data_IF_069842151209
#
_entry.id   IF_069842151209
#
_cell.length_a   1.000
_cell.length_b   1.000
_cell.length_c   1.000
_cell.angle_alpha   90.00
_cell.angle_beta   90.00
_cell.angle_gamma   90.00
#
_symmetry.space_group_name_H-M   'P 1'
#
loop_
_entity.id
_entity.type
_entity.pdbx_description
1 polymer ?
#
# COMPACT_ATOMS: atom_id res chain seq x y z
N UNK A 1 -18.66 -1.30 4.25
CA UNK A 1 -19.16 -0.47 5.38
C UNK A 1 -18.68 0.12 5.49
N UNK A 2 -17.17 -0.55 5.73
CA UNK A 2 -15.66 0.57 6.38
C UNK A 2 -15.52 1.42 5.36
N UNK A 3 -15.67 1.89 3.87
CA UNK A 3 -15.46 2.72 3.49
C UNK A 3 -16.83 3.92 3.72
N UNK A 4 -17.74 3.59 3.96
CA UNK A 4 -18.88 4.48 4.66
C UNK A 4 -18.59 5.20 5.82
N UNK A 5 -17.73 4.11 6.74
CA UNK A 5 -17.55 4.32 8.35
C UNK A 5 -16.38 5.60 8.09
N UNK A 6 -15.18 5.38 7.16
CA UNK A 6 -14.13 6.12 7.22
C UNK A 6 -14.90 7.13 6.56
N UNK A 7 -16.30 7.63 5.45
CA UNK A 7 -16.41 8.82 5.45
C UNK A 7 -17.36 9.37 6.33
N UNK A 8 -17.98 8.91 7.18
CA UNK A 8 -18.63 9.50 8.29
C UNK A 8 -17.08 9.95 9.20
N UNK A 9 -16.17 9.18 10.04
CA UNK A 9 -15.30 9.34 10.52
C UNK A 9 -14.27 10.77 9.90
N UNK A 10 -14.00 10.53 8.87
CA UNK A 10 -13.82 12.16 7.77
C UNK A 10 -14.01 13.19 8.04
N UNK A 11 -15.80 13.41 8.27
CA UNK A 11 -16.72 14.22 8.44
C UNK A 11 -16.68 14.95 9.59
N UNK A 12 -16.31 13.74 10.79
CA UNK A 12 -16.37 14.37 12.47
C UNK A 12 -14.55 14.31 12.81
N UNK A 13 -13.85 14.76 11.50
CA UNK A 13 -12.42 14.73 11.46
C UNK A 13 -10.83 13.97 11.96
N UNK A 14 -11.57 12.53 11.40
CA UNK A 14 -10.43 11.36 11.83
C UNK A 14 -9.98 12.07 10.26
N UNK A 15 -8.70 11.63 10.22
CA UNK A 15 -7.34 11.80 9.04
C UNK A 15 -7.42 10.54 8.26
N UNK A 16 -7.71 9.58 9.37
CA UNK A 16 -7.38 7.98 8.96
C UNK A 16 -8.56 7.41 8.12
N UNK A 17 -8.14 6.28 7.73
CA UNK A 17 -9.41 5.65 6.70
C UNK A 17 -9.28 4.38 7.87
N UNK A 18 -10.59 3.94 8.00
CA UNK A 18 -10.79 3.24 9.50
C UNK A 18 -10.33 1.74 8.36
N UNK A 19 -10.00 0.59 8.90
CA UNK A 19 -9.66 -0.80 8.23
C UNK A 19 -10.41 -2.15 9.45
N UNK A 20 -10.35 -2.88 8.84
CA UNK A 20 -11.04 -4.29 9.47
C UNK A 20 -9.55 -4.91 10.71
N UNK A 21 -10.02 -4.70 12.10
CA UNK A 21 -9.59 -4.85 12.88
C UNK A 21 -8.75 -6.31 13.31
N UNK A 22 -7.67 -6.39 13.03
CA UNK A 22 -6.58 -7.37 13.36
C UNK A 22 -6.90 -8.54 14.33
N UNK A 23 -7.52 -8.35 15.35
CA UNK A 23 -7.70 -9.07 16.56
C UNK A 23 -9.44 -9.41 16.10
N UNK A 24 -10.30 -9.09 15.51
CA UNK A 24 -11.60 -9.16 14.99
C UNK A 24 -11.67 -11.07 14.94
N UNK A 25 -10.85 -11.36 14.28
CA UNK A 25 -10.66 -13.21 14.06
C UNK A 25 -10.72 -14.07 15.02
N UNK A 26 -9.23 -13.09 16.47
CA UNK A 26 -9.22 -14.00 17.63
C UNK A 26 -9.97 -13.43 18.70
N UNK A 27 -10.67 -12.54 19.00
CA UNK A 27 -11.75 -12.32 19.74
C UNK A 27 -13.02 -13.12 18.96
N UNK A 28 -13.02 -13.46 17.90
CA UNK A 28 -14.72 -14.09 17.46
C UNK A 28 -13.91 -15.60 18.15
N UNK A 29 -13.12 -16.32 17.69
CA UNK A 29 -12.82 -17.45 18.35
C UNK A 29 -12.65 -17.72 19.65
N UNK A 30 -12.51 -16.83 20.36
CA UNK A 30 -12.69 -16.65 22.23
C UNK A 30 -14.07 -16.10 22.22
N UNK A 31 -15.23 -16.49 21.57
CA UNK A 31 -16.78 -16.56 21.66
C UNK A 31 -17.29 -15.17 21.60
N UNK A 32 -16.22 -14.26 21.41
CA UNK A 32 -16.69 -12.63 21.08
C UNK A 32 -17.72 -12.31 20.36
N UNK A 33 -18.91 -11.76 20.63
CA UNK A 33 -20.50 -11.39 19.91
C UNK A 33 -20.32 -10.11 19.80
N UNK A 34 -21.77 -9.89 19.49
CA UNK A 34 -22.07 -8.33 18.68
C UNK A 34 -22.00 -7.54 19.69
N UNK A 35 -22.48 -7.74 21.30
CA UNK A 35 -22.44 -7.24 22.65
C UNK A 35 -21.16 -6.71 22.86
N UNK A 36 -19.63 -8.04 22.69
CA UNK A 36 -18.52 -7.97 22.92
C UNK A 36 -18.01 -6.38 22.26
N UNK A 37 -18.24 -6.33 20.95
CA UNK A 37 -17.80 -5.41 19.87
C UNK A 37 -18.60 -4.00 20.61
N UNK A 38 -20.23 -4.10 20.50
CA UNK A 38 -20.45 -2.90 21.37
C UNK A 38 -20.02 -1.81 22.46
N UNK A 39 -20.13 -3.17 23.62
CA UNK A 39 -19.42 -2.64 25.02
C UNK A 39 -18.20 -2.20 24.78
N UNK A 40 -16.95 -2.80 24.03
CA UNK A 40 -15.75 -2.15 23.43
C UNK A 40 -15.56 -0.76 22.94
N UNK A 41 -16.79 -0.71 22.16
CA UNK A 41 -16.88 0.28 21.23
C UNK A 41 -17.34 1.56 22.04
N UNK A 42 -18.15 1.44 22.98
CA UNK A 42 -18.55 2.09 24.73
C UNK A 42 -17.65 2.51 25.39
N UNK A 43 -16.73 1.67 25.82
CA UNK A 43 -16.05 2.37 26.58
C UNK A 43 -14.62 2.75 26.06
N UNK A 44 -14.17 2.26 24.77
CA UNK A 44 -13.59 3.13 24.34
C UNK A 44 -13.72 4.63 24.02
N UNK A 45 -15.16 4.90 23.65
CA UNK A 45 -15.93 6.75 23.46
C UNK A 45 -16.13 7.50 25.03
N UNK A 46 -16.23 6.51 26.12
CA UNK A 46 -15.59 6.88 27.63
C UNK A 46 -14.39 7.19 27.55
N UNK A 47 -12.93 6.38 27.52
CA UNK A 47 -11.87 6.94 27.44
C UNK A 47 -11.58 8.05 26.53
N UNK A 48 -11.95 7.95 25.31
CA UNK A 48 -11.37 9.40 24.70
C UNK A 48 -12.25 10.12 25.50
N UNK A 49 -13.60 10.50 25.50
CA UNK A 49 -14.17 11.45 26.39
C UNK A 49 -13.27 12.26 27.78
N UNK A 50 -13.32 10.98 28.63
CA UNK A 50 -12.62 11.20 29.54
C UNK A 50 -10.94 11.48 29.74
N UNK A 51 -10.63 11.69 28.27
CA UNK A 51 -8.76 12.06 28.34
C UNK A 51 -8.27 10.82 28.62
N UNK A 52 -8.77 9.85 28.98
CA UNK A 52 -7.37 8.59 29.74
C UNK A 52 -6.78 8.41 28.86
N UNK A 53 -7.02 8.28 27.15
CA UNK A 53 -6.14 7.89 26.18
C UNK A 53 -4.59 8.71 26.25
N UNK A 54 -4.88 9.91 26.68
CA UNK A 54 -3.69 10.42 26.21
C UNK A 54 -2.91 10.42 27.67
N UNK A 55 -3.46 10.02 28.72
CA UNK A 55 -2.64 9.89 29.96
C UNK A 55 -1.79 8.59 29.66
N UNK A 56 -2.84 7.70 29.07
CA UNK A 56 -2.68 6.40 29.29
C UNK A 56 -0.50 6.15 27.93
N UNK A 57 -1.15 6.90 26.63
CA UNK A 57 -0.03 7.60 26.31
C UNK A 57 1.16 8.48 26.44
N UNK A 58 0.94 9.07 27.65
CA UNK A 58 2.19 9.23 27.83
C UNK A 58 2.62 8.85 29.06
N UNK A 59 2.33 7.45 29.65
CA UNK A 59 2.82 6.64 30.39
C UNK A 59 3.34 5.05 29.81
N UNK A 60 3.07 5.14 28.36
CA UNK A 60 3.83 4.02 27.19
C UNK A 60 4.60 4.28 26.90
N UNK A 61 5.89 4.06 26.83
CA UNK A 61 7.25 4.53 26.37
C UNK A 61 6.87 4.00 24.84
N UNK A 62 7.00 5.24 23.67
CA UNK A 62 7.07 4.88 22.10
C UNK A 62 7.53 3.86 21.98
N UNK A 63 8.47 3.19 22.49
CA UNK A 63 9.77 1.91 21.93
C UNK A 63 9.00 0.57 22.15
N UNK A 64 8.42 0.85 23.21
CA UNK A 64 7.27 -0.29 23.66
C UNK A 64 6.35 -0.51 22.52
N UNK A 65 6.21 -0.07 21.45
CA UNK A 65 5.06 -0.10 20.32
C UNK A 65 6.64 -1.28 19.27
N UNK A 66 7.49 -0.59 19.08
CA UNK A 66 8.70 -1.55 18.23
C UNK A 66 8.28 -2.98 18.10
N UNK A 67 8.44 -3.68 19.11
CA UNK A 67 8.09 -4.96 18.47
C UNK A 67 7.40 -5.87 17.74
N UNK A 68 5.81 -4.65 18.66
CA UNK A 68 4.33 -5.07 18.26
C UNK A 68 4.41 -4.83 16.72
N UNK A 69 4.99 -3.64 16.18
CA UNK A 69 5.19 -3.76 14.69
C UNK A 69 5.74 -4.19 14.10
N UNK A 70 6.81 -4.68 14.65
CA UNK A 70 7.59 -5.65 14.18
C UNK A 70 7.44 -6.90 13.74
N UNK A 71 6.68 -7.56 14.67
CA UNK A 71 5.51 -8.85 14.87
C UNK A 71 4.71 -8.52 13.88
N UNK A 72 3.35 -7.25 13.94
CA UNK A 72 2.30 -7.81 12.68
C UNK A 72 3.22 -7.51 10.95
N UNK A 73 4.14 -6.54 11.15
CA UNK A 73 4.89 -6.90 9.87
C UNK A 73 5.55 -7.99 9.14
N UNK A 74 5.69 -8.50 10.25
CA UNK A 74 6.68 -10.36 9.52
C UNK A 74 5.19 -11.03 9.80
N UNK A 75 4.30 -10.99 10.19
CA UNK A 75 2.91 -12.08 10.32
C UNK A 75 2.02 -11.58 8.52
N UNK A 76 2.01 -9.78 9.09
CA UNK A 76 1.09 -9.99 7.64
C UNK A 76 2.17 -10.04 6.15
N UNK A 77 3.18 -9.74 6.09
CA UNK A 77 4.46 -9.80 5.55
C UNK A 77 4.58 -11.10 4.55
N UNK A 78 4.51 -11.82 5.82
CA UNK A 78 4.67 -13.92 5.49
C UNK A 78 3.14 -14.82 4.43
N UNK A 79 2.10 -13.83 5.35
CA UNK A 79 0.76 -13.93 4.97
C UNK A 79 0.53 -13.84 3.29
N UNK A 80 1.16 -12.87 3.23
CA UNK A 80 0.86 -12.27 1.61
C UNK A 80 1.79 -13.30 0.89
N UNK A 81 2.37 -13.69 1.24
CA UNK A 81 3.32 -14.85 0.42
C UNK A 81 2.51 -16.37 0.19
N UNK A 82 2.16 -16.58 1.66
CA UNK A 82 1.66 -18.07 1.91
C UNK A 82 0.18 -18.50 1.33
N UNK A 83 -0.79 -16.81 1.81
CA UNK A 83 -2.12 -16.42 0.72
C UNK A 83 -2.32 -16.48 -0.31
N UNK A 84 -1.06 -16.20 -1.28
CA UNK A 84 -1.31 -16.33 -3.03
C UNK A 84 -0.62 -17.10 -3.37
N UNK A 85 -1.27 -17.86 -4.81
CA UNK A 85 -0.58 -18.21 -5.44
C UNK A 85 1.27 -18.01 -5.73
N UNK A 86 1.99 -18.96 -5.19
CA UNK A 86 3.14 -18.94 -5.41
C UNK A 86 3.97 -18.31 -6.61
N UNK A 87 3.30 -18.42 -8.07
CA UNK A 87 3.37 -17.71 -9.37
C UNK A 87 3.02 -16.51 -9.29
N UNK A 88 2.62 -16.18 -8.42
CA UNK A 88 2.34 -14.65 -8.14
C UNK A 88 3.29 -13.72 -7.04
N UNK A 89 4.24 -14.82 -6.74
CA UNK A 89 5.48 -13.44 -6.11
C UNK A 89 5.95 -12.90 -6.04
N UNK A 90 6.39 -12.63 -7.82
CA UNK A 90 6.79 -11.14 -8.14
C UNK A 90 5.94 -10.13 -8.20
N UNK A 91 4.53 -10.18 -8.20
CA UNK A 91 3.53 -8.95 -8.03
C UNK A 91 3.64 -8.41 -6.45
N UNK A 92 3.74 -9.23 -5.57
CA UNK A 92 3.96 -9.27 -4.60
C UNK A 92 4.77 -8.18 -3.84
N UNK A 93 5.73 -8.22 -4.24
CA UNK A 93 7.39 -7.85 -4.70
C UNK A 93 6.80 -6.27 -5.50
N UNK A 94 6.80 -6.41 -6.45
CA UNK A 94 6.39 -4.91 -7.36
C UNK A 94 5.32 -3.95 -6.73
N UNK A 95 4.38 -5.17 -5.90
CA UNK A 95 3.95 -3.93 -5.41
C UNK A 95 3.65 -3.31 -4.31
N UNK A 96 5.35 -3.57 -3.42
CA UNK A 96 5.98 -3.14 -2.60
C UNK A 96 6.72 -1.99 -3.04
N UNK A 97 7.50 -1.80 -4.26
CA UNK A 97 8.21 -1.06 -4.57
C UNK A 97 7.92 0.81 -4.20
N UNK A 98 6.40 0.95 -4.89
CA UNK A 98 6.35 2.38 -4.69
C UNK A 98 6.28 2.85 -2.81
N UNK A 99 6.16 1.79 -2.08
CA UNK A 99 5.48 2.07 -0.66
C UNK A 99 7.13 2.20 -0.51
N UNK A 100 8.60 1.19 -0.51
CA UNK A 100 9.80 1.82 -0.38
C UNK A 100 10.49 3.21 -0.56
N UNK A 101 9.91 3.59 -2.41
CA UNK A 101 9.90 4.80 -2.57
C UNK A 101 9.46 5.89 -1.51
N UNK A 102 8.33 6.06 -1.43
CA UNK A 102 7.56 6.81 -0.43
C UNK A 102 8.31 6.81 1.07
N UNK A 103 8.75 5.41 1.81
CA UNK A 103 9.29 5.22 2.80
C UNK A 103 10.70 5.95 2.79
N UNK A 104 11.39 6.26 1.68
CA UNK A 104 12.83 6.57 1.39
C UNK A 104 12.39 7.82 1.28
N UNK A 105 11.78 8.50 0.37
CA UNK A 105 11.40 9.94 0.45
C UNK A 105 10.96 10.79 1.57
N UNK A 106 10.08 9.96 2.62
CA UNK A 106 10.19 10.42 3.95
C UNK A 106 11.03 10.63 4.84
N UNK A 107 11.80 9.66 5.13
CA UNK A 107 13.50 9.63 5.44
C UNK A 107 14.29 10.66 4.94
N UNK A 108 14.95 10.74 3.64
CA UNK A 108 15.46 12.11 2.97
C UNK A 108 14.68 13.31 3.51
N UNK A 109 13.55 13.71 3.40
CA UNK A 109 13.06 14.75 3.48
C UNK A 109 12.84 14.68 5.20
N UNK A 110 12.47 14.15 6.22
CA UNK A 110 13.11 14.13 7.76
C UNK A 110 14.33 14.75 7.85
N UNK A 111 15.65 14.22 7.17
CA UNK A 111 17.12 14.57 7.51
C UNK A 111 16.77 15.85 6.92
N UNK A 112 16.80 16.21 5.79
CA UNK A 112 16.79 17.26 5.81
C UNK A 112 16.11 18.65 6.29
N UNK A 113 15.09 18.51 6.53
CA UNK A 113 14.22 19.49 7.78
C UNK A 113 15.27 19.22 8.68
N UNK A 114 15.58 18.45 9.21
CA UNK A 114 16.41 18.50 10.25
C UNK A 114 18.01 19.29 10.39
N UNK A 115 18.59 19.37 9.24
CA UNK A 115 19.25 20.04 8.67
C UNK A 115 19.46 21.32 7.62
N UNK A 116 17.40 21.78 8.26
CA UNK A 116 17.43 23.09 8.16
C UNK A 116 17.04 23.61 6.30
N UNK A 117 16.97 22.26 5.80
CA UNK A 117 16.24 22.25 4.25
C UNK A 117 15.08 22.12 4.39
N UNK A 118 14.24 23.13 3.89
CA UNK A 118 12.91 22.77 4.14
C UNK A 118 12.31 22.49 2.77
N UNK A 119 12.32 21.42 1.84
CA UNK A 119 11.63 20.97 0.63
C UNK A 119 10.49 22.04 0.03
N UNK A 120 9.16 21.86 0.84
CA UNK A 120 8.55 23.11 0.01
C UNK A 120 8.72 24.20 0.41
N UNK A 121 9.61 24.37 1.31
CA UNK A 121 10.47 26.23 1.28
C UNK A 121 11.20 26.68 0.14
N UNK A 122 12.18 25.66 -0.70
CA UNK A 122 12.95 25.74 -2.00
C UNK A 122 12.35 26.33 -2.89
N UNK A 123 12.71 27.07 -3.36
CA UNK A 123 12.92 27.65 -4.74
C UNK A 123 13.16 26.67 -5.70
N UNK A 124 12.43 26.75 -6.96
CA UNK A 124 12.43 25.78 -8.38
C UNK A 124 14.02 25.54 -8.79
N UNK A 125 15.02 26.56 -8.30
CA UNK A 125 16.32 26.70 -8.55
C UNK A 125 17.23 25.85 -7.44
N UNK A 126 16.80 26.40 -6.39
CA UNK A 126 17.44 25.57 -5.34
C UNK A 126 16.93 23.81 -5.28
N UNK A 127 15.55 23.85 -5.39
CA UNK A 127 15.19 22.42 -5.32
C UNK A 127 15.96 21.60 -6.59
N UNK A 128 16.53 22.19 -7.87
CA UNK A 128 16.99 21.60 -8.96
C UNK A 128 18.48 20.96 -8.65
N UNK A 129 18.69 22.55 -8.20
CA UNK A 129 20.67 22.32 -7.86
C UNK A 129 20.96 21.28 -6.61
N UNK A 130 19.70 21.48 -5.69
CA UNK A 130 19.65 20.04 -4.32
C UNK A 130 19.53 19.09 -5.32
N UNK A 131 18.56 18.49 -5.95
CA UNK A 131 18.24 17.25 -6.88
C UNK A 131 19.62 16.56 -7.94
N UNK A 132 20.31 17.49 -8.30
CA UNK A 132 21.45 17.26 -9.51
C UNK A 132 22.96 17.18 -8.46
N UNK A 133 22.86 17.54 -7.00
CA UNK A 133 24.09 17.15 -6.01
C UNK A 133 23.57 15.60 -5.25
N UNK A 134 22.51 15.13 -4.99
CA UNK A 134 22.05 14.48 -4.51
C UNK A 134 22.04 13.32 -5.40
N UNK A 135 22.24 13.58 -6.98
CA UNK A 135 22.10 12.17 -8.03
C UNK A 135 23.62 11.95 -8.27
N UNK A 136 24.57 13.13 -8.52
CA UNK A 136 25.99 12.35 -8.15
C UNK A 136 26.31 11.76 -7.21
N UNK A 137 25.49 11.73 -6.07
CA UNK A 137 25.66 10.83 -4.80
C UNK A 137 25.20 9.27 -4.78
N UNK A 138 24.50 9.67 -5.86
CA UNK A 138 23.54 8.33 -5.99
C UNK A 138 22.18 8.30 -5.65
N UNK A 139 21.49 9.43 -5.01
CA UNK A 139 20.24 9.52 -4.29
C UNK A 139 19.20 10.19 -5.51
N UNK A 140 18.58 9.35 -6.61
CA UNK A 140 17.64 9.66 -7.49
C UNK A 140 16.15 10.06 -6.79
N UNK A 141 16.16 11.04 -5.79
CA UNK A 141 15.39 12.02 -5.55
C UNK A 141 14.05 12.44 -5.85
N UNK A 142 14.29 12.76 -7.13
CA UNK A 142 12.94 12.61 -7.97
C UNK A 142 12.24 11.68 -8.55
N UNK A 143 12.95 10.52 -9.09
CA UNK A 143 12.30 9.43 -9.22
C UNK A 143 11.95 9.02 -8.17
N UNK A 144 12.33 9.32 -6.85
CA UNK A 144 11.68 8.26 -5.76
C UNK A 144 10.17 9.45 -5.67
N UNK A 145 10.18 10.63 -5.43
CA UNK A 145 8.87 11.71 -5.13
C UNK A 145 8.08 11.10 -6.45
N UNK A 146 8.46 10.97 -7.63
CA UNK A 146 7.19 9.68 -8.78
C UNK A 146 7.06 8.95 -8.28
N UNK A 147 7.76 8.09 -7.71
CA UNK A 147 7.19 6.56 -7.76
C UNK A 147 6.47 6.14 -6.69
N UNK A 148 6.69 7.19 -5.56
CA UNK A 148 6.47 6.69 -3.98
C UNK A 148 4.84 7.83 -4.10
N UNK A 149 4.58 8.62 -4.83
CA UNK A 149 3.58 9.27 -4.95
C UNK A 149 2.40 8.69 -5.14
N UNK A 150 1.15 8.16 -3.86
CA UNK A 150 0.37 7.46 -3.85
C UNK A 150 0.61 6.27 -3.82
N UNK A 151 1.37 6.02 -2.81
CA UNK A 151 1.75 4.69 -3.19
C UNK A 151 1.27 3.40 -2.87
N UNK A 152 0.27 3.70 -2.28
CA UNK A 152 -1.03 2.53 -1.61
C UNK A 152 -1.69 2.39 -3.10
N UNK A 153 -2.21 3.54 -4.28
CA UNK A 153 -3.04 3.07 -4.95
C UNK A 153 -1.90 2.47 -6.66
N UNK A 154 -0.94 3.05 -6.46
CA UNK A 154 0.52 2.73 -6.65
C UNK A 154 0.77 1.09 -7.08
N UNK A 155 0.69 0.54 -5.61
CA UNK A 155 1.34 -0.65 -5.67
C UNK A 155 0.26 -1.82 -5.73
N UNK A 156 -1.17 -0.96 -5.72
CA UNK A 156 -2.32 -1.64 -6.28
C UNK A 156 -2.48 -2.14 -7.22
N UNK A 157 -1.81 -1.18 -8.18
CA UNK A 157 -2.40 -0.92 -9.36
C UNK A 157 -1.09 -2.00 -10.34
N UNK A 158 -0.05 -1.44 -9.73
CA UNK A 158 1.19 -2.28 -10.30
C UNK A 158 0.81 -3.91 -9.91
N UNK A 159 0.39 -4.02 -9.02
CA UNK A 159 0.33 -5.77 -8.34
C UNK A 159 -0.51 -5.96 -9.29
N UNK A 160 -1.87 -5.81 -9.31
CA UNK A 160 -2.94 -6.49 -10.33
C UNK A 160 -2.66 -6.06 -11.65
N UNK A 161 -1.86 -5.71 -12.13
CA UNK A 161 -1.44 -5.35 -13.30
C UNK A 161 -0.59 -6.62 -13.51
N UNK A 162 0.51 -6.95 -12.94
CA UNK A 162 1.50 -8.20 -12.72
C UNK A 162 0.61 -9.44 -12.83
N UNK A 163 0.06 -9.35 -11.69
CA UNK A 163 -0.90 -10.27 -11.49
C UNK A 163 -1.63 -11.01 -12.61
N UNK A 164 -2.47 -10.00 -13.60
CA UNK A 164 -3.08 -10.19 -14.62
C UNK A 164 -2.32 -10.24 -15.95
N UNK A 165 -1.20 -10.45 -15.36
CA UNK A 165 0.28 -10.52 -16.93
C UNK A 165 0.62 -11.43 -16.85
N UNK A 166 0.57 -12.10 -15.46
CA UNK A 166 1.04 -13.65 -15.04
C UNK A 166 0.02 -14.49 -15.60
N UNK A 167 -0.69 -14.37 -15.09
CA UNK A 167 -2.42 -15.49 -15.50
C UNK A 167 -2.51 -15.22 -17.02
N UNK A 168 -1.99 -14.20 -17.93
CA UNK A 168 -2.17 -14.03 -19.24
C UNK A 168 -3.65 -13.49 -19.40
N UNK A 169 -4.18 -13.21 -18.51
CA UNK A 169 -5.86 -12.08 -18.84
C UNK A 169 -4.68 -10.80 -18.71
N UNK A 170 -4.48 -10.30 -20.11
CA UNK A 170 -4.18 -9.35 -20.78
C UNK A 170 -5.37 -8.15 -21.47
N UNK A 171 -6.55 -8.14 -21.29
CA UNK A 171 -7.67 -7.57 -21.61
C UNK A 171 -8.01 -6.81 -19.88
N UNK A 172 -8.00 -7.53 -18.83
CA UNK A 172 -7.87 -6.99 -17.22
C UNK A 172 -6.60 -6.42 -16.80
N UNK A 173 -5.49 -7.17 -17.58
CA UNK A 173 -3.90 -6.23 -17.43
C UNK A 173 -4.54 -4.85 -17.53
N UNK A 174 -4.79 -4.72 -19.26
CA UNK A 174 -5.05 -3.43 -19.95
C UNK A 174 -6.15 -2.58 -18.81
N UNK A 175 -7.47 -2.88 -18.63
CA UNK A 175 -8.14 -2.56 -17.86
C UNK A 175 -7.67 -1.54 -16.36
N UNK A 176 -6.87 -2.40 -16.12
CA UNK A 176 -5.88 -1.38 -14.79
C UNK A 176 -5.09 -0.95 -15.34
N UNK A 177 -4.23 -1.08 -16.08
CA UNK A 177 -3.14 -0.15 -16.73
C UNK A 177 -3.88 1.29 -17.33
N UNK A 178 -5.30 1.43 -17.96
CA UNK A 178 -6.47 2.15 -18.31
C UNK A 178 -6.66 3.07 -16.49
N UNK A 179 -6.86 2.08 -16.19
CA UNK A 179 -7.05 2.98 -14.07
C UNK A 179 -6.54 3.43 -13.92
N UNK A 180 -5.26 3.01 -13.77
CA UNK A 180 -4.08 3.57 -13.22
C UNK A 180 -3.61 4.93 -14.23
N UNK A 181 -3.23 5.06 -15.21
CA UNK A 181 -3.30 5.74 -16.26
C UNK A 181 -5.09 7.21 -16.20
N UNK A 182 -5.64 7.09 -15.55
CA UNK A 182 -6.40 7.57 -15.14
C UNK A 182 -6.37 8.60 -13.85
N UNK A 183 -6.22 7.61 -12.74
CA UNK A 183 -5.82 7.88 -11.41
C UNK A 183 -4.13 9.09 -11.73
N UNK A 184 -3.42 8.74 -12.63
CA UNK A 184 -2.05 8.93 -12.49
C UNK A 184 -2.14 10.57 -12.99
N UNK A 185 -3.01 11.10 -13.91
CA UNK A 185 -3.45 11.97 -14.63
C UNK A 185 -4.23 13.19 -13.90
N UNK A 186 -5.14 12.33 -12.62
CA UNK A 186 -5.50 12.95 -11.95
C UNK A 186 -4.73 13.64 -10.76
N UNK A 187 -3.20 13.00 -10.07
CA UNK A 187 -2.52 12.75 -9.40
C UNK A 187 -2.49 12.09 -8.19
N UNK A 188 -4.01 11.39 -8.03
CA UNK A 188 -4.17 10.56 -7.51
C UNK A 188 -2.72 8.87 -7.03
N UNK A 189 -2.12 8.61 -8.41
CA UNK A 189 -0.88 8.27 -8.50
C UNK A 189 0.24 9.02 -9.20
N UNK A 190 1.02 8.64 -8.75
CA UNK A 190 2.70 8.98 -8.95
C UNK A 190 2.70 10.87 -9.06
N UNK A 191 1.48 11.76 -8.55
CA UNK A 191 1.87 13.29 -8.99
C UNK A 191 2.23 13.79 -6.85
N UNK A 192 2.35 14.86 -6.94
CA UNK A 192 2.63 15.21 -5.54
C UNK A 192 1.47 16.06 -5.21
N UNK A 193 0.55 16.24 -5.53
CA UNK A 193 -0.55 17.00 -5.28
C UNK A 193 -1.96 16.31 -6.30
N UNK A 194 -3.02 16.58 -5.80
CA UNK A 194 -4.36 16.36 -7.04
C UNK A 194 -4.42 17.43 -7.72
N UNK A 195 -4.28 17.05 -9.09
CA UNK A 195 -5.18 18.37 -9.72
C UNK A 195 -4.96 17.61 -11.20
N UNK A 196 -5.15 18.48 -12.18
CA UNK A 196 -5.72 18.09 -13.66
C UNK A 196 -4.10 18.13 -14.50
N UNK A 197 -3.74 16.98 -14.88
CA UNK A 197 -2.52 16.74 -15.43
C UNK A 197 -1.05 17.02 -14.79
N UNK A 198 -1.33 16.16 -13.78
CA UNK A 198 -0.45 16.66 -12.71
C UNK A 198 1.01 15.65 -13.07
N UNK A 199 0.93 14.53 -13.92
CA UNK A 199 2.24 13.65 -14.01
C UNK A 199 1.71 13.33 -15.71
N UNK A 200 1.61 13.97 -16.63
CA UNK A 200 1.19 13.73 -17.89
C UNK A 200 1.94 12.23 -18.67
N UNK A 201 3.29 12.49 -18.60
CA UNK A 201 4.76 11.48 -19.09
C UNK A 201 4.20 10.02 -18.41
N UNK A 202 3.96 10.16 -17.07
CA UNK A 202 3.25 8.77 -16.22
C UNK A 202 2.23 8.12 -16.16
N UNK A 203 1.42 9.28 -16.89
CA UNK A 203 -0.06 9.13 -17.57
C UNK A 203 -0.79 8.41 -18.79
N UNK A 204 0.55 8.81 -18.99
CA UNK A 204 0.55 8.57 -20.84
C UNK A 204 1.07 6.98 -21.29
N UNK A 205 2.14 6.83 -20.31
CA UNK A 205 2.98 5.53 -19.99
C UNK A 205 2.05 3.96 -19.59
N UNK A 206 0.93 4.89 -18.05
CA UNK A 206 -0.16 3.82 -18.14
C UNK A 206 -0.94 3.35 -19.74
N UNK A 207 -1.07 4.78 -19.70
CA UNK A 207 -2.37 4.59 -21.52
C UNK A 207 -1.68 3.62 -22.78
N UNK A 208 -0.37 4.02 -22.68
CA UNK A 208 0.74 3.03 -23.81
C UNK A 208 0.66 1.42 -23.50
N UNK A 209 0.85 1.32 -22.11
CA UNK A 209 0.76 -0.16 -21.63
C UNK A 209 -0.53 -0.77 -21.68
N UNK A 210 -1.40 0.52 -21.37
CA UNK A 210 -3.06 -0.52 -21.95
C UNK A 210 -3.23 -0.60 -22.49
N UNK A 211 -3.03 -0.20 -24.05
CA UNK A 211 -2.94 -0.34 -25.32
C UNK A 211 -2.04 -1.39 -25.68
N UNK A 212 -1.13 -2.04 -25.46
CA UNK A 212 0.09 -2.86 -25.71
C UNK A 212 -0.95 -4.46 -25.06
N UNK A 213 -1.33 -3.86 -23.83
CA UNK A 213 -1.64 -5.15 -23.13
C UNK A 213 -3.39 -5.40 -23.75
N UNK A 214 -3.75 -4.86 -24.23
CA UNK A 214 -5.29 -4.99 -25.29
C UNK A 214 -4.56 -5.53 -26.86
N UNK A 215 -3.80 -5.10 -27.09
CA UNK A 215 -2.97 -5.56 -28.48
C UNK A 215 -2.85 -6.84 -28.46
N UNK A 216 -2.31 -7.19 -27.55
CA UNK A 216 -1.55 -8.96 -26.73
C UNK A 216 -3.00 -9.44 -26.63
N UNK A 217 -4.01 -8.83 -25.42
CA UNK A 217 -5.21 -9.78 -25.77
C UNK A 217 -5.96 -9.76 -26.97
N UNK A 218 -5.65 -9.42 -28.28
CA UNK A 218 -6.32 -9.99 -29.35
C UNK A 218 -5.94 -10.60 -30.28
N UNK A 219 -4.10 -10.28 -30.28
CA UNK A 219 -3.59 -10.97 -31.42
C UNK A 219 -1.87 -11.86 -30.46
N UNK A 220 -1.94 -12.01 -29.18
CA UNK A 220 -1.21 -13.22 -29.12
C UNK A 220 -1.84 -14.45 -29.04
N UNK A 221 -0.46 -15.35 -29.46
CA UNK A 221 -0.65 -16.67 -29.28
C UNK A 221 -0.32 -17.15 -28.19
N UNK A 222 -1.26 -17.45 -27.40
CA UNK A 222 -0.60 -17.60 -25.61
C UNK A 222 -0.38 -18.95 -25.42
N UNK A 223 0.60 -19.24 -25.05
CA UNK A 223 0.87 -20.99 -24.71
C UNK A 223 -0.29 -21.46 -23.24
N UNK A 224 -0.57 -22.43 -23.46
CA UNK A 224 -0.96 -22.91 -22.47
C UNK A 224 -0.09 -22.36 -21.14
N UNK A 225 -0.72 -22.27 -20.11
CA UNK A 225 -0.19 -21.81 -18.58
C UNK A 225 0.08 -23.52 -17.77
N UNK A 226 1.25 -23.98 -17.60
CA UNK A 226 1.62 -25.27 -17.15
C UNK A 226 1.08 -25.17 -15.73
N UNK A 227 -0.07 -25.89 -14.78
CA UNK A 227 -0.73 -25.81 -13.68
C UNK A 227 0.97 -26.46 -13.04
N UNK A 228 1.09 -25.51 -11.96
CA UNK A 228 1.77 -25.77 -10.80
C UNK A 228 0.86 -27.03 -10.19
N UNK A 229 1.22 -28.29 -10.07
CA UNK A 229 0.82 -29.46 -9.00
C UNK A 229 0.85 -28.70 -8.06
N UNK A 230 -0.65 -28.35 -7.01
CA UNK A 230 -0.40 -28.00 -5.72
C UNK A 230 0.50 -29.13 -5.00
N UNK A 231 1.31 -28.98 -3.98
CA UNK A 231 1.54 -29.81 -3.01
C UNK A 231 0.58 -30.47 -1.97
N UNK A 232 -0.02 -31.09 -2.49
CA UNK A 232 -1.07 -32.27 -1.71
C UNK A 232 -0.18 -32.13 -0.11
N UNK A 233 -0.97 -31.21 0.44
CA UNK A 233 -0.57 -31.19 2.07
C UNK A 233 -1.41 -32.35 2.77
N UNK A 234 -0.17 -33.61 3.19
CA UNK A 234 -0.38 -34.91 3.25
C UNK A 234 -1.39 -34.47 4.48
N UNK A 235 -3.03 -35.60 4.79
CA UNK A 235 -2.94 -35.72 5.13
C UNK A 235 -2.75 -36.44 6.28
N UNK A 236 -2.88 -35.31 7.43
CA UNK A 236 -2.51 -35.39 9.64
C UNK A 236 -2.84 -37.14 9.78
N UNK A 237 -1.71 -37.98 9.97
CA UNK A 237 -1.66 -39.40 10.29
C UNK A 237 -2.93 -39.34 11.72
N UNK A 238 -3.95 -39.22 11.90
CA UNK A 238 -4.72 -39.56 12.98
C UNK A 238 -3.94 -40.80 13.74
N UNK A 239 -4.19 -40.37 15.03
CA UNK A 239 -3.45 -41.18 15.88
C UNK A 239 -4.26 -42.31 16.16
N UNK A 240 -3.35 -43.26 15.96
CA UNK A 240 -4.13 -44.83 16.21
C UNK A 240 -3.96 -44.98 17.61
N UNK A 241 -5.81 -45.37 17.93
CA UNK A 241 -5.68 -45.59 19.66
C UNK A 241 -4.97 -45.80 20.94
#
# INVERSE_FOLDING_TARGET
ADGIVSLIGCMMGNPFINAVYIGHPGWKAMGGRIGYSAGTGILVILLCWFGTISVMLALIPAVAILPILLYIAMLIGSQAFQETPRSHAPAIILSLVPHLAAWATTLINGALAAAGTIIPALTAEQMAALTSKMRNEGVLYHGLQILGGGSILSGLILGAVAVFVIERQFKKASGFALAGALLTYFGFMHGERIGVGESPVVALSYLIMAGIMFSCAKFAVVAPKVEEMEPSHGAMPVPAE
#
